data_IF_429759672169
#
_entry.id   IF_429759672169
#
_cell.length_a   1.000
_cell.length_b   1.000
_cell.length_c   1.000
_cell.angle_alpha   90.00
_cell.angle_beta   90.00
_cell.angle_gamma   90.00
#
_symmetry.space_group_name_H-M   'P 1'
#
loop_
_entity.id
_entity.type
_entity.pdbx_description
1 polymer ?
#
# COMPACT_ATOMS: atom_id res chain seq x y z
N UNK A 1 -19.65 -12.39 23.29
CA UNK A 1 -19.64 -11.87 22.38
C UNK A 1 -19.64 -12.78 20.75
N UNK A 2 -19.15 -13.98 20.62
CA UNK A 2 -20.15 -14.64 19.49
C UNK A 2 -21.07 -14.30 19.17
N UNK A 3 -22.20 -14.29 20.06
CA UNK A 3 -23.12 -13.98 19.53
C UNK A 3 -23.68 -12.37 18.77
N UNK A 4 -22.99 -11.61 19.04
CA UNK A 4 -23.33 -10.16 18.86
C UNK A 4 -22.37 -9.83 17.61
N UNK A 5 -21.37 -11.08 16.97
CA UNK A 5 -21.00 -10.73 15.86
C UNK A 5 -21.31 -11.54 14.72
N UNK A 6 -22.22 -12.52 15.30
CA UNK A 6 -22.88 -13.92 14.63
C UNK A 6 -24.30 -12.85 14.53
N UNK A 7 -24.76 -12.15 15.08
CA UNK A 7 -25.81 -11.18 14.59
C UNK A 7 -25.84 -10.03 13.32
N UNK A 8 -24.52 -9.32 13.72
CA UNK A 8 -23.71 -8.31 12.58
C UNK A 8 -23.47 -8.81 11.63
N UNK A 9 -23.35 -10.31 11.42
CA UNK A 9 -23.00 -10.76 10.12
C UNK A 9 -24.24 -11.26 9.16
N UNK A 10 -25.38 -11.45 10.12
CA UNK A 10 -26.49 -11.99 9.29
C UNK A 10 -26.87 -10.45 9.16
N UNK A 11 -27.24 -9.51 9.79
CA UNK A 11 -27.57 -8.11 9.24
C UNK A 11 -26.95 -8.01 8.23
N UNK A 12 -25.65 -8.10 7.78
CA UNK A 12 -24.57 -7.49 6.84
C UNK A 12 -24.79 -8.60 5.75
N UNK A 13 -25.77 -9.56 5.77
CA UNK A 13 -26.19 -10.64 4.73
C UNK A 13 -27.13 -10.49 4.15
N UNK A 14 -27.91 -10.22 4.82
CA UNK A 14 -29.59 -9.44 4.49
C UNK A 14 -29.74 -8.04 5.28
N UNK A 15 -29.52 -7.11 4.74
CA UNK A 15 -29.61 -5.99 4.99
C UNK A 15 -31.07 -5.23 5.55
N UNK A 16 -31.48 -4.76 6.25
CA UNK A 16 -32.91 -4.56 6.20
C UNK A 16 -33.35 -3.29 5.09
N UNK A 17 -35.11 -3.30 4.58
CA UNK A 17 -34.71 -2.43 3.63
C UNK A 17 -34.47 -0.64 4.32
N UNK A 18 -33.92 0.07 2.94
CA UNK A 18 -33.46 1.22 3.27
C UNK A 18 -32.32 1.63 4.33
N UNK A 19 -31.57 0.41 4.42
CA UNK A 19 -30.48 0.78 5.12
C UNK A 19 -29.09 0.50 4.62
N UNK A 20 -28.26 1.74 5.00
CA UNK A 20 -26.95 1.26 4.29
C UNK A 20 -26.07 1.40 5.44
N UNK A 21 -25.08 0.48 5.27
CA UNK A 21 -23.86 0.31 6.36
C UNK A 21 -22.75 1.38 6.00
N UNK A 22 -22.23 1.62 6.92
CA UNK A 22 -20.73 2.59 6.60
C UNK A 22 -20.11 1.90 7.66
N UNK A 23 -18.75 1.41 7.46
CA UNK A 23 -17.69 0.83 7.83
C UNK A 23 -16.61 1.50 7.67
N UNK A 24 -16.19 2.06 9.16
CA UNK A 24 -14.79 3.06 8.54
C UNK A 24 -13.70 2.28 9.87
N UNK A 25 -12.49 1.72 9.24
CA UNK A 25 -11.62 1.21 10.37
C UNK A 25 -10.31 1.87 9.70
N UNK A 26 -9.34 1.98 10.44
CA UNK A 26 -7.58 1.94 10.27
C UNK A 26 -7.31 0.58 9.94
N UNK A 27 -7.61 -0.40 10.14
CA UNK A 27 -7.18 -1.50 10.11
C UNK A 27 -8.00 -2.70 9.51
N UNK A 28 -8.34 -2.72 8.44
CA UNK A 28 -9.33 -3.31 7.13
C UNK A 28 -8.41 -4.87 7.72
N UNK A 29 -7.59 -5.40 8.03
CA UNK A 29 -7.11 -7.19 7.79
C UNK A 29 -7.47 -7.36 9.49
N UNK A 30 -7.82 -6.47 10.17
CA UNK A 30 -8.24 -6.63 11.21
C UNK A 30 -9.47 -7.44 11.40
N UNK A 31 -10.21 -7.05 10.20
CA UNK A 31 -11.57 -7.58 10.25
C UNK A 31 -11.86 -8.61 9.42
N UNK A 32 -13.03 -9.83 9.82
CA UNK A 32 -13.29 -11.43 9.38
C UNK A 32 -13.71 -11.04 7.89
N UNK A 33 -13.22 -11.99 7.23
CA UNK A 33 -12.82 -12.41 5.72
C UNK A 33 -14.80 -12.02 5.61
N UNK A 34 -15.78 -12.56 6.19
CA UNK A 34 -16.72 -12.41 6.23
C UNK A 34 -17.86 -11.61 5.89
N UNK A 35 -16.33 -10.39 6.60
CA UNK A 35 -16.98 -8.84 6.45
C UNK A 35 -16.62 -8.15 5.30
N UNK A 36 -15.40 -8.43 5.10
CA UNK A 36 -14.79 -7.93 3.77
C UNK A 36 -15.14 -8.21 2.42
N UNK A 37 -15.74 -9.74 2.79
CA UNK A 37 -16.59 -9.97 1.15
C UNK A 37 -17.69 -9.71 0.83
N UNK A 38 -18.25 -9.11 1.98
CA UNK A 38 -19.58 -8.48 1.88
C UNK A 38 -19.89 -6.95 1.69
N UNK A 39 -18.54 -6.16 2.03
CA UNK A 39 -17.97 -4.92 2.04
C UNK A 39 -17.51 -4.13 0.87
N UNK A 40 -17.97 -3.27 0.13
CA UNK A 40 -17.72 -2.39 -1.16
C UNK A 40 -16.51 -1.35 -0.04
N UNK A 41 -15.06 -1.45 -0.27
CA UNK A 41 -14.04 -1.17 0.71
C UNK A 41 -13.48 0.61 -0.26
N UNK A 42 -14.24 1.54 0.20
CA UNK A 42 -12.98 2.55 0.19
C UNK A 42 -11.77 3.08 1.02
N UNK A 43 -11.07 3.84 0.41
CA UNK A 43 -10.23 4.46 1.30
C UNK A 43 -10.03 5.54 0.94
N UNK A 44 -10.36 6.17 2.35
CA UNK A 44 -10.11 7.35 2.51
C UNK A 44 -8.15 7.89 2.70
N UNK A 45 -7.54 8.57 2.37
CA UNK A 45 -6.65 9.43 1.79
C UNK A 45 -6.76 10.65 2.43
N UNK A 46 -6.00 11.31 3.45
CA UNK A 46 -5.56 12.91 3.78
C UNK A 46 -4.64 13.41 3.14
N UNK A 47 -5.09 14.75 2.90
CA UNK A 47 -4.17 15.75 2.16
C UNK A 47 -2.61 15.42 2.26
N UNK A 48 -1.87 14.69 3.21
CA UNK A 48 -0.71 14.60 3.27
C UNK A 48 -0.16 13.33 2.72
N UNK A 49 -1.06 12.49 1.62
CA UNK A 49 -0.57 10.91 0.79
C UNK A 49 0.24 11.72 -0.22
N UNK A 50 0.47 12.84 -1.27
CA UNK A 50 1.98 13.56 -1.28
C UNK A 50 2.35 14.26 -1.05
N UNK A 51 3.62 13.77 -0.35
CA UNK A 51 4.62 14.51 0.46
C UNK A 51 5.90 14.87 -0.51
N UNK A 52 5.82 15.94 -0.35
CA UNK A 52 7.39 16.42 -0.67
C UNK A 52 8.82 16.03 -0.46
N UNK A 53 8.67 14.62 0.39
CA UNK A 53 9.89 13.61 0.37
C UNK A 53 10.58 13.43 -0.83
N UNK A 54 11.65 13.39 -0.03
CA UNK A 54 12.93 12.98 -1.02
C UNK A 54 12.22 11.03 -1.34
N UNK A 55 11.49 10.38 -0.52
CA UNK A 55 11.14 9.33 -0.33
C UNK A 55 10.13 8.62 -1.27
N UNK A 56 9.19 9.64 -1.26
CA UNK A 56 7.67 9.63 -1.87
C UNK A 56 8.24 9.87 -3.69
N UNK A 57 8.95 10.40 -3.40
CA UNK A 57 9.56 10.87 -4.85
C UNK A 57 10.64 9.71 -5.07
N UNK A 58 11.32 8.86 -4.75
CA UNK A 58 12.30 7.22 -4.95
C UNK A 58 11.28 6.54 -5.10
N UNK A 59 10.33 6.26 -4.59
CA UNK A 59 9.07 5.13 -4.75
C UNK A 59 8.48 5.61 -5.93
N UNK A 60 8.45 7.00 -6.58
CA UNK A 60 7.31 7.37 -7.18
C UNK A 60 8.15 6.97 -8.96
N UNK A 61 9.47 6.83 -9.21
CA UNK A 61 10.23 6.92 -9.51
C UNK A 61 10.47 5.29 -10.14
N UNK A 62 10.26 4.36 -8.67
CA UNK A 62 10.37 3.36 -9.19
C UNK A 62 9.22 2.44 -9.93
N UNK A 63 7.97 3.38 -9.82
CA UNK A 63 6.68 2.62 -10.31
C UNK A 63 7.10 2.93 -11.72
N UNK A 64 7.30 4.77 -11.99
CA UNK A 64 7.68 4.97 -13.56
C UNK A 64 8.17 3.86 -14.32
N UNK A 65 9.56 3.69 -13.83
CA UNK A 65 10.66 3.05 -13.81
C UNK A 65 9.95 1.71 -14.63
N UNK A 66 9.32 0.99 -14.20
CA UNK A 66 8.78 -0.96 -13.96
C UNK A 66 7.85 -0.54 -15.08
N UNK A 67 7.10 0.72 -15.14
CA UNK A 67 5.69 0.40 -16.46
C UNK A 67 6.96 0.92 -17.84
N UNK A 68 8.00 1.75 -17.40
CA UNK A 68 8.32 2.02 -18.83
C UNK A 68 9.45 1.07 -19.30
N UNK A 69 9.54 0.07 -18.55
CA UNK A 69 10.52 -1.45 -18.83
C UNK A 69 9.87 -2.19 -20.08
N UNK A 70 8.28 -1.96 -20.26
CA UNK A 70 7.63 -2.52 -21.27
C UNK A 70 7.90 -1.89 -22.79
N UNK A 71 7.72 -0.67 -22.85
CA UNK A 71 8.49 0.00 -24.05
C UNK A 71 9.83 -0.43 -23.91
N UNK A 72 10.15 -0.22 -23.34
CA UNK A 72 12.00 -0.81 -23.58
C UNK A 72 12.13 -1.94 -23.85
N UNK A 73 11.27 -3.26 -23.78
CA UNK A 73 11.42 -4.91 -24.18
C UNK A 73 12.17 -5.30 -23.51
N UNK A 74 12.88 -4.72 -21.88
CA UNK A 74 13.84 -5.46 -21.02
C UNK A 74 12.79 -6.99 -20.30
N UNK A 75 12.97 -7.71 -19.78
CA UNK A 75 12.25 -8.59 -19.42
C UNK A 75 11.93 -8.33 -18.33
N UNK A 76 10.82 -8.87 -17.85
CA UNK A 76 9.48 -9.05 -16.79
C UNK A 76 10.47 -9.05 -15.39
N UNK A 77 10.66 -10.28 -15.10
CA UNK A 77 12.06 -10.74 -14.25
C UNK A 77 12.91 -9.59 -13.85
N UNK A 78 13.36 -8.91 -14.58
CA UNK A 78 15.02 -8.01 -14.09
C UNK A 78 13.74 -6.49 -13.87
N UNK A 79 12.76 -6.28 -14.33
CA UNK A 79 11.84 -5.14 -13.65
C UNK A 79 11.74 -5.40 -11.83
N UNK A 80 11.03 -6.67 -12.22
CA UNK A 80 10.91 -6.95 -10.72
C UNK A 80 11.95 -7.18 -9.55
N UNK A 81 13.16 -8.00 -10.15
CA UNK A 81 14.44 -7.79 -9.17
C UNK A 81 14.68 -6.43 -8.92
N UNK A 82 15.25 -5.33 -9.60
CA UNK A 82 15.44 -4.31 -9.32
C UNK A 82 14.88 -3.08 -9.10
N UNK A 83 13.20 -3.41 -8.82
CA UNK A 83 12.42 -2.56 -8.34
C UNK A 83 12.16 -3.19 -6.58
N UNK A 84 12.02 -4.21 -6.63
CA UNK A 84 12.52 -4.71 -5.30
C UNK A 84 14.04 -4.17 -4.44
N UNK A 85 15.36 -4.49 -5.05
CA UNK A 85 16.41 -3.98 -4.55
C UNK A 85 15.94 -2.62 -4.26
N UNK A 86 15.61 -1.54 -5.04
CA UNK A 86 15.80 -0.40 -4.49
C UNK A 86 13.91 0.06 -3.98
N UNK A 87 13.00 -0.73 -3.82
CA UNK A 87 12.31 -0.91 -2.70
C UNK A 87 13.19 -1.22 -1.11
N UNK A 88 13.69 -1.96 -1.24
CA UNK A 88 14.51 -2.58 -0.15
C UNK A 88 15.53 -1.33 0.62
N UNK A 89 16.22 -0.73 -0.54
CA UNK A 89 16.80 0.75 -0.18
C UNK A 89 16.44 1.49 1.13
N UNK A 90 15.52 1.85 0.16
CA UNK A 90 14.35 2.77 0.33
C UNK A 90 13.78 2.20 2.10
N UNK A 91 13.15 1.17 2.40
CA UNK A 91 13.04 0.77 3.75
C UNK A 91 14.38 0.69 4.33
N UNK A 92 15.46 0.46 4.13
CA UNK A 92 16.61 0.48 5.30
C UNK A 92 16.73 1.97 5.60
N UNK A 93 16.48 3.00 4.42
CA UNK A 93 16.36 4.56 4.50
C UNK A 93 15.52 5.02 5.83
N UNK A 94 14.21 3.89 5.33
CA UNK A 94 13.13 4.82 6.54
C UNK A 94 13.50 4.40 8.02
N UNK A 95 14.83 2.97 8.26
CA UNK A 95 14.72 2.76 9.73
C UNK A 95 15.94 3.67 10.04
N UNK A 96 16.82 4.03 9.21
CA UNK A 96 17.84 4.98 9.47
C UNK A 96 17.15 6.24 10.03
N UNK A 97 15.90 6.48 9.11
CA UNK A 97 15.41 7.41 9.51
C UNK A 97 14.38 7.96 11.14
N UNK A 98 13.83 6.79 10.99
CA UNK A 98 12.97 6.13 12.48
C UNK A 98 13.96 6.55 13.81
N UNK A 99 15.33 5.86 13.31
CA UNK A 99 16.60 5.86 14.65
C UNK A 99 17.09 7.20 14.71
N UNK A 100 16.82 7.90 13.61
CA UNK A 100 17.67 9.39 14.22
C UNK A 100 16.59 10.61 14.79
N UNK A 101 15.22 10.26 14.11
CA UNK A 101 13.60 10.91 14.95
C UNK A 101 13.22 10.73 16.03
N UNK A 102 13.91 9.33 16.63
CA UNK A 102 14.00 8.55 18.04
C UNK A 102 15.10 9.62 18.87
N UNK A 103 16.57 9.32 18.09
CA UNK A 103 17.29 10.58 18.93
C UNK A 103 17.44 11.72 19.01
N UNK A 104 16.67 12.77 18.10
CA UNK A 104 16.75 13.64 17.90
C UNK A 104 15.51 14.47 18.47
N UNK A 105 14.06 14.01 18.73
CA UNK A 105 13.25 14.03 19.54
C UNK A 105 13.01 13.88 21.30
N UNK A 106 13.82 13.43 21.35
CA UNK A 106 13.85 12.65 23.17
C UNK A 106 14.89 13.63 23.53
N UNK A 107 14.89 15.02 24.78
CA UNK A 107 15.68 15.16 25.62
C UNK A 107 16.09 14.16 26.87
N UNK A 108 15.25 13.04 26.89
CA UNK A 108 15.55 11.72 27.94
C UNK A 108 16.23 10.60 27.45
N UNK A 109 16.53 10.64 25.95
CA UNK A 109 17.61 9.35 25.68
C UNK A 109 18.20 8.74 26.73
N UNK A 110 18.95 9.73 27.71
CA UNK A 110 20.37 9.44 28.37
C UNK A 110 19.61 7.84 29.55
N UNK A 111 18.49 8.42 30.02
CA UNK A 111 17.42 7.48 31.03
C UNK A 111 17.01 5.96 30.33
N UNK A 112 17.17 6.13 29.35
CA UNK A 112 16.09 5.25 28.59
C UNK A 112 17.16 3.85 28.46
N UNK A 113 16.11 2.30 28.80
CA UNK A 113 16.91 1.36 28.38
C UNK A 113 16.99 1.09 26.97
N UNK A 114 17.86 0.36 26.38
CA UNK A 114 18.07 0.13 24.99
C UNK A 114 17.03 -0.47 24.01
N UNK A 115 16.01 -1.39 25.10
CA UNK A 115 14.65 -2.56 24.77
C UNK A 115 13.64 -1.21 23.87
N UNK A 116 13.57 -0.14 25.25
CA UNK A 116 12.76 0.52 24.64
C UNK A 116 12.68 1.77 23.77
N UNK A 117 14.11 1.99 23.70
CA UNK A 117 14.92 2.82 21.78
C UNK A 117 13.99 2.09 20.90
N UNK A 118 14.75 0.68 21.02
CA UNK A 118 14.34 -0.24 19.76
C UNK A 118 12.59 -0.24 19.43
N UNK A 119 11.98 -0.74 20.44
CA UNK A 119 10.58 -0.86 20.12
C UNK A 119 10.08 0.87 19.95
N UNK A 120 10.59 2.10 20.21
CA UNK A 120 10.00 3.26 19.55
C UNK A 120 10.63 3.36 18.50
N UNK A 121 11.93 3.27 18.17
CA UNK A 121 12.55 3.12 16.52
C UNK A 121 11.52 2.30 15.74
N UNK A 122 11.21 0.69 15.85
CA UNK A 122 10.24 -0.06 15.48
C UNK A 122 8.75 0.95 15.31
N UNK A 123 8.47 1.31 15.91
CA UNK A 123 7.11 1.87 15.94
C UNK A 123 7.18 3.03 15.27
N UNK A 124 7.87 3.89 14.93
CA UNK A 124 8.38 5.17 14.19
C UNK A 124 8.44 4.20 12.76
N UNK A 125 9.44 3.20 12.92
CA UNK A 125 9.73 2.65 11.13
C UNK A 125 8.23 1.97 10.71
N UNK A 126 7.64 1.23 11.61
CA UNK A 126 6.38 0.85 11.64
C UNK A 126 5.55 1.84 10.49
N UNK A 127 5.71 3.14 10.95
CA UNK A 127 4.78 3.94 10.51
C UNK A 127 4.80 4.34 9.03
N UNK A 128 5.99 4.72 8.84
CA UNK A 128 6.91 4.79 7.15
C UNK A 128 6.49 3.55 6.54
N UNK A 129 6.65 2.45 6.94
CA UNK A 129 6.57 1.18 6.12
C UNK A 129 5.07 1.05 5.98
N UNK A 130 4.15 1.89 6.30
CA UNK A 130 2.61 1.73 6.30
C UNK A 130 2.35 2.73 5.37
N UNK A 131 3.27 4.18 5.48
CA UNK A 131 2.81 4.75 3.71
C UNK A 131 2.99 4.68 2.90
N UNK A 132 4.62 3.67 2.57
CA UNK A 132 4.82 2.90 1.59
C UNK A 132 3.47 1.93 1.19
N UNK A 133 3.29 1.08 1.84
CA UNK A 133 2.30 0.02 1.42
C UNK A 133 1.01 0.99 0.83
N UNK A 134 0.71 2.05 1.77
CA UNK A 134 -0.29 2.89 1.03
C UNK A 134 -0.11 3.66 -0.77
N UNK A 135 0.97 3.93 -0.32
CA UNK A 135 1.52 4.68 -1.88
C UNK A 135 1.40 3.71 -3.20
N UNK A 136 2.02 2.68 -2.48
CA UNK A 136 1.75 1.09 -4.08
C UNK A 136 0.22 1.05 -4.38
N UNK A 137 -0.62 0.60 -2.72
CA UNK A 137 -1.98 0.53 -2.99
C UNK A 137 -2.45 1.45 -3.82
N UNK A 138 -2.53 2.86 -3.45
CA UNK A 138 -3.12 3.92 -4.20
C UNK A 138 -2.51 4.06 -5.69
N UNK A 139 -1.41 3.62 -5.96
CA UNK A 139 -0.52 3.64 -7.62
C UNK A 139 -1.38 2.40 -8.17
N UNK A 140 -1.54 1.20 -7.43
CA UNK A 140 -2.26 0.38 -8.25
C UNK A 140 -3.99 0.15 -8.43
N UNK A 141 -4.19 0.79 -7.46
CA UNK A 141 -6.00 1.44 -7.83
C UNK A 141 -6.12 2.72 -8.85
N UNK A 142 -5.65 3.37 -9.03
CA UNK A 142 -5.50 4.70 -9.97
C UNK A 142 -4.96 3.80 -11.30
N UNK A 143 -4.48 2.80 -10.99
CA UNK A 143 -4.09 1.99 -12.31
C UNK A 143 -5.75 1.34 -12.83
N UNK A 144 -6.23 0.77 -11.35
CA UNK A 144 -7.51 0.30 -11.78
C UNK A 144 -8.53 1.23 -12.05
N UNK A 145 -8.82 1.97 -11.94
CA UNK A 145 -9.72 3.23 -12.07
C UNK A 145 -9.35 3.76 -13.42
N UNK A 146 -8.28 3.88 -13.83
CA UNK A 146 -8.11 3.91 -15.24
C UNK A 146 -8.14 2.86 -16.35
N UNK A 147 -8.58 1.83 -15.59
CA UNK A 147 -8.12 0.77 -17.03
C UNK A 147 -10.02 0.45 -16.80
N UNK A 148 -10.81 0.77 -15.84
CA UNK A 148 -12.31 0.61 -16.10
C UNK A 148 -12.73 1.64 -16.22
N UNK A 149 -11.88 2.98 -16.19
CA UNK A 149 -13.13 3.96 -16.70
C UNK A 149 -11.92 4.98 -17.33
N UNK A 150 -11.07 4.37 -18.43
CA UNK A 150 -10.28 5.49 -19.42
C UNK A 150 -10.27 6.76 -19.15
N UNK A 151 -11.60 7.10 -19.76
CA UNK A 151 -12.06 9.06 -19.57
C UNK A 151 -12.03 9.63 -18.17
N UNK A 152 -11.63 9.14 -17.26
CA UNK A 152 -11.92 9.48 -15.93
C UNK A 152 -10.75 10.30 -16.00
N UNK A 153 -11.73 11.81 -15.24
CA UNK A 153 -10.74 12.77 -15.33
C UNK A 153 -9.60 12.72 -14.30
N UNK A 154 -9.18 14.09 -14.01
CA UNK A 154 -7.79 13.97 -12.87
C UNK A 154 -8.39 14.11 -11.82
N UNK A 155 -9.68 14.64 -11.19
CA UNK A 155 -10.20 14.81 -9.81
C UNK A 155 -10.36 13.15 -9.26
N UNK A 156 -10.51 12.28 -10.34
CA UNK A 156 -10.50 10.71 -9.79
C UNK A 156 -9.35 9.73 -9.49
N UNK A 157 -8.07 10.06 -9.78
CA UNK A 157 -7.05 9.89 -9.28
C UNK A 157 -6.21 10.87 -8.28
N UNK A 158 -5.18 9.85 -7.25
CA UNK A 158 -4.58 10.31 -6.50
C UNK A 158 -3.76 11.09 -7.06
N UNK A 159 -2.65 10.47 -8.04
CA UNK A 159 -1.48 10.79 -8.53
C UNK A 159 -1.61 11.17 -10.31
N UNK A 160 -2.08 12.37 -9.32
CA UNK A 160 -2.49 13.55 -11.02
C UNK A 160 -1.56 14.43 -11.71
N UNK A 161 -0.68 14.53 -11.37
CA UNK A 161 0.78 14.97 -12.07
C UNK A 161 1.70 13.78 -12.74
N UNK A 162 1.00 12.14 -12.57
CA UNK A 162 1.85 11.29 -13.19
C UNK A 162 0.40 10.81 -14.48
N UNK A 163 -0.79 11.46 -14.53
CA UNK A 163 -1.81 11.07 -14.70
C UNK A 163 -1.52 10.12 -16.60
N UNK A 164 -0.71 11.17 -17.17
CA UNK A 164 -0.51 10.03 -18.61
C UNK A 164 0.50 9.08 -18.31
N UNK A 165 1.41 8.85 -17.66
CA UNK A 165 2.27 7.53 -17.57
C UNK A 165 0.96 6.57 -16.84
N UNK A 166 0.08 7.14 -16.23
CA UNK A 166 -0.82 6.00 -15.37
C UNK A 166 -1.62 5.15 -16.69
N UNK A 167 -1.87 6.45 -17.45
CA UNK A 167 -2.92 5.98 -18.84
C UNK A 167 -2.68 5.58 -19.48
N UNK A 168 -0.73 5.67 -19.95
CA UNK A 168 -0.67 4.53 -20.41
C UNK A 168 0.01 3.13 -19.95
N UNK A 169 0.43 3.09 -18.25
CA UNK A 169 0.48 1.91 -18.13
C UNK A 169 -0.87 1.10 -17.78
N UNK A 170 -1.93 2.00 -17.43
CA UNK A 170 -2.82 1.45 -17.17
C UNK A 170 -3.59 0.64 -18.35
N UNK A 171 -3.19 0.91 -19.96
CA UNK A 171 -3.49 0.56 -21.07
C UNK A 171 -2.95 -0.97 -21.37
N UNK A 172 -2.13 -1.17 -21.04
CA UNK A 172 -1.07 -2.49 -21.26
C UNK A 172 -1.92 -3.66 -19.72
N UNK A 173 -2.55 -3.50 -19.12
CA UNK A 173 -3.62 -4.00 -18.14
C UNK A 173 -4.49 -4.57 -18.87
N UNK A 174 -5.40 -5.57 -18.08
CA UNK A 174 -6.38 -6.21 -18.75
C UNK A 174 -7.04 -5.98 -17.04
N UNK A 175 -8.55 -5.97 -17.14
CA UNK A 175 -9.34 -5.63 -15.71
C UNK A 175 -9.20 -6.86 -14.63
N UNK A 176 -8.99 -7.81 -15.38
CA UNK A 176 -8.57 -8.99 -14.18
C UNK A 176 -7.10 -8.87 -13.67
N UNK A 177 -5.75 -8.24 -14.48
CA UNK A 177 -4.59 -8.11 -13.98
C UNK A 177 -4.64 -6.88 -13.20
N UNK A 178 -5.45 -6.29 -13.14
CA UNK A 178 -5.63 -5.16 -12.31
C UNK A 178 -6.33 -4.88 -10.74
N UNK A 179 -6.84 -6.12 -10.88
CA UNK A 179 -7.61 -6.46 -9.61
C UNK A 179 -6.50 -7.35 -9.09
N UNK A 180 -6.14 -8.00 -10.06
CA UNK A 180 -4.61 -9.06 -9.43
C UNK A 180 -4.23 -8.15 -8.69
N UNK A 181 -3.50 -7.31 -9.37
CA UNK A 181 -2.33 -6.16 -8.33
C UNK A 181 -2.78 -5.54 -7.33
N UNK A 182 -3.91 -5.38 -7.13
CA UNK A 182 -4.86 -4.81 -5.79
C UNK A 182 -4.69 -5.76 -4.79
N UNK A 183 -4.72 -7.00 -5.01
CA UNK A 183 -5.15 -8.27 -4.39
C UNK A 183 -3.38 -8.38 -4.04
N UNK A 184 -2.53 -8.83 -4.51
CA UNK A 184 -0.89 -8.59 -4.47
C UNK A 184 -0.70 -7.74 -3.45
N UNK A 185 -0.85 -6.41 -3.98
CA UNK A 185 -0.36 -5.39 -2.68
C UNK A 185 -1.09 -5.40 -1.58
N UNK A 186 -2.25 -5.79 -1.09
CA UNK A 186 -3.25 -6.01 -0.07
C UNK A 186 -2.25 -7.55 0.90
N UNK A 187 -1.82 -8.70 0.09
CA UNK A 187 -1.44 -9.49 0.56
C UNK A 187 0.25 -9.20 1.18
N UNK A 188 1.14 -8.64 0.41
CA UNK A 188 2.23 -8.16 0.67
C UNK A 188 1.86 -7.31 2.26
N UNK A 189 0.83 -6.67 1.96
CA UNK A 189 0.58 -5.66 3.64
C UNK A 189 0.01 -6.67 4.70
N UNK A 190 -0.30 -7.41 4.03
CA UNK A 190 -0.76 -8.54 5.50
C UNK A 190 0.79 -9.38 5.83
N UNK A 191 1.28 -9.88 5.14
CA UNK A 191 2.94 -10.79 5.01
C UNK A 191 3.51 -10.08 6.19
N UNK A 192 3.34 -8.36 5.93
CA UNK A 192 4.66 -7.26 6.66
C UNK A 192 4.31 -7.30 8.10
N UNK A 193 2.98 -7.50 8.21
CA UNK A 193 1.70 -7.33 9.75
C UNK A 193 1.97 -8.93 10.56
N UNK A 194 2.17 -10.14 10.07
CA UNK A 194 2.73 -10.86 9.95
C UNK A 194 4.08 -10.87 10.65
N UNK A 195 5.00 -10.07 9.92
CA UNK A 195 6.48 -9.86 10.69
C UNK A 195 7.08 -11.13 9.57
N UNK A 196 6.94 -11.20 8.33
CA UNK A 196 7.75 -12.21 7.43
C UNK A 196 8.51 -11.43 6.72
N UNK A 197 9.75 -11.53 6.62
CA UNK A 197 10.61 -10.61 6.06
C UNK A 197 10.72 -10.46 4.84
N UNK A 198 10.85 -8.36 4.84
CA UNK A 198 10.96 -7.70 3.81
C UNK A 198 11.06 -7.88 2.51
N UNK A 199 12.43 -8.55 2.23
CA UNK A 199 13.16 -9.08 1.19
C UNK A 199 12.09 -10.20 0.52
N UNK A 200 11.81 -10.86 1.28
CA UNK A 200 10.81 -12.02 1.05
C UNK A 200 9.42 -11.66 0.54
N UNK A 201 8.76 -10.63 0.85
CA UNK A 201 7.53 -10.31 0.42
C UNK A 201 7.51 -8.98 -1.01
N UNK A 202 8.55 -8.41 -0.93
CA UNK A 202 8.91 -7.48 -1.72
C UNK A 202 8.91 -8.02 -3.11
N UNK A 203 10.39 -9.53 -2.68
CA UNK A 203 10.98 -10.55 -3.94
C UNK A 203 9.72 -10.52 -4.84
N UNK A 204 8.84 -11.71 -4.00
CA UNK A 204 7.51 -12.60 -4.55
C UNK A 204 6.39 -11.33 -5.14
N UNK A 205 6.09 -10.05 -4.19
CA UNK A 205 5.10 -9.35 -4.48
C UNK A 205 5.18 -8.56 -6.12
N UNK A 206 6.49 -8.35 -6.27
CA UNK A 206 7.02 -7.66 -7.66
C UNK A 206 7.66 -8.72 -8.78
N UNK A 207 7.42 -10.26 -8.30
CA UNK A 207 7.42 -10.79 -9.96
C UNK A 207 6.01 -11.31 -9.96
N UNK A 208 4.94 -10.84 -8.88
CA UNK A 208 3.66 -11.32 -9.59
C UNK A 208 2.76 -10.27 -9.87
N UNK A 209 3.39 -9.12 -9.55
CA UNK A 209 2.42 -7.51 -10.23
C UNK A 209 2.82 -7.31 -11.58
N UNK A 210 1.56 -7.22 -12.21
CA UNK A 210 1.46 -7.72 -13.37
C UNK A 210 1.65 -5.95 -13.73
N UNK A 211 2.47 -5.90 -15.25
CA UNK A 211 2.56 -3.94 -15.75
C UNK A 211 2.22 -4.31 -17.22
#
# INVERSE_FOLDING_TARGET
MIQAENAFLKTLEEPPQHTLFMLVTENPQSLLPTILSRCWRITLHGDDFESSDKIFSCVIQILLDRHEVLKKGVPFCIAAIESSVRILNILREMKEMARKDVETSDEEIEEMDEDTIEARIETKYRKYRTNLMKWLLTWYRDLLILRLVPEAEVEHVHFKHYIDNLKIAAGYLSVPQAIQNIEIIQTMNKQLEENLAERMVFYRGFQELHI
#
